data_IF_260215728057
#
_entry.id   IF_260215728057
#
_cell.length_a   1.000
_cell.length_b   1.000
_cell.length_c   1.000
_cell.angle_alpha   90.00
_cell.angle_beta   90.00
_cell.angle_gamma   90.00
#
_symmetry.space_group_name_H-M   'P 1'
#
loop_
_entity.id
_entity.type
_entity.pdbx_description
1 polymer ?
#
# COMPACT_ATOMS: atom_id res chain seq x y z
N UNK A 1 54.33 57.72 -42.17
CA UNK A 1 55.27 56.68 -41.17
C UNK A 1 54.62 55.73 -40.21
N UNK A 2 55.00 54.78 -40.57
CA UNK A 2 56.23 53.74 -41.30
C UNK A 2 55.73 51.95 -41.23
N UNK A 3 56.13 51.99 -42.58
CA UNK A 3 56.00 50.48 -43.30
C UNK A 3 55.32 49.06 -42.66
N UNK A 4 54.13 49.13 -44.06
CA UNK A 4 54.71 47.36 -44.72
C UNK A 4 55.65 46.18 -43.87
N UNK A 5 54.86 44.78 -44.29
CA UNK A 5 54.51 44.00 -45.39
C UNK A 5 54.46 42.95 -44.40
N UNK A 6 53.82 42.25 -45.71
CA UNK A 6 53.39 40.41 -46.35
C UNK A 6 52.57 39.97 -45.29
N UNK A 7 52.40 38.61 -44.92
CA UNK A 7 51.88 37.40 -46.67
C UNK A 7 51.88 36.63 -45.98
N UNK A 8 50.41 35.78 -46.78
CA UNK A 8 50.39 34.14 -46.59
C UNK A 8 50.09 33.28 -45.44
N UNK A 9 48.89 32.90 -45.73
CA UNK A 9 48.20 31.31 -45.66
C UNK A 9 49.23 30.24 -45.49
N UNK A 10 49.22 29.81 -44.68
CA UNK A 10 48.90 27.97 -44.92
C UNK A 10 48.01 27.90 -42.96
N UNK A 11 46.98 27.16 -42.70
CA UNK A 11 47.09 25.91 -43.33
C UNK A 11 46.59 24.44 -42.09
N UNK A 12 45.32 24.03 -42.20
CA UNK A 12 44.75 22.88 -40.96
C UNK A 12 45.55 22.74 -39.67
N UNK A 13 44.71 22.62 -39.11
CA UNK A 13 44.92 21.46 -38.21
C UNK A 13 43.04 21.61 -37.08
N UNK A 14 41.83 20.86 -37.19
CA UNK A 14 41.12 20.71 -36.83
C UNK A 14 41.36 20.29 -35.24
N UNK A 15 42.30 20.43 -34.10
CA UNK A 15 42.13 20.09 -32.77
C UNK A 15 40.57 20.29 -31.90
N UNK A 16 39.85 18.91 -32.15
CA UNK A 16 38.58 18.66 -31.67
C UNK A 16 39.42 18.28 -30.01
N UNK A 17 39.15 19.47 -29.23
CA UNK A 17 39.26 18.96 -27.91
C UNK A 17 37.74 18.50 -27.42
N UNK A 18 37.61 17.67 -27.11
CA UNK A 18 36.45 16.56 -26.83
C UNK A 18 36.03 17.64 -24.89
N UNK A 19 34.89 18.30 -24.86
CA UNK A 19 34.51 18.42 -23.56
C UNK A 19 34.30 17.30 -23.44
N UNK A 20 34.67 16.27 -22.75
CA UNK A 20 34.22 15.40 -21.83
C UNK A 20 32.85 15.93 -20.81
N UNK A 21 31.77 15.78 -21.25
CA UNK A 21 30.92 15.65 -20.13
C UNK A 21 31.01 14.65 -18.97
N UNK A 22 31.90 15.16 -17.92
CA UNK A 22 31.69 14.69 -16.69
C UNK A 22 30.16 14.56 -16.26
N UNK A 23 29.28 13.75 -16.53
CA UNK A 23 28.29 13.48 -16.39
C UNK A 23 28.30 12.87 -14.82
N UNK A 24 29.25 13.18 -13.55
CA UNK A 24 28.53 13.20 -12.37
C UNK A 24 26.66 13.16 -12.67
N UNK A 25 26.63 11.60 -12.41
CA UNK A 25 25.02 11.42 -12.31
C UNK A 25 24.64 12.16 -10.83
N UNK A 26 24.40 13.02 -11.21
CA UNK A 26 23.26 14.14 -10.09
C UNK A 26 22.55 12.77 -9.73
N UNK A 27 22.50 11.72 -8.76
CA UNK A 27 21.77 11.37 -7.62
C UNK A 27 20.85 12.41 -7.32
N UNK A 28 19.81 12.08 -7.79
CA UNK A 28 18.67 13.48 -7.52
C UNK A 28 17.97 12.82 -5.91
N UNK A 29 18.61 13.88 -5.10
CA UNK A 29 18.37 13.67 -3.63
C UNK A 29 17.20 14.28 -3.61
N UNK A 30 16.36 12.86 -3.24
CA UNK A 30 14.81 12.72 -3.09
C UNK A 30 15.02 13.24 -1.55
N UNK A 31 13.84 14.33 -1.02
CA UNK A 31 13.90 14.67 0.08
C UNK A 31 13.24 13.12 0.45
N UNK A 32 13.29 12.56 1.90
CA UNK A 32 12.78 11.86 2.39
C UNK A 32 11.39 12.40 2.84
N UNK A 33 10.65 11.14 2.53
CA UNK A 33 9.01 11.92 2.68
C UNK A 33 8.90 12.21 4.44
N UNK A 34 7.99 13.05 4.83
CA UNK A 34 7.54 13.36 5.65
C UNK A 34 6.03 12.97 5.83
N UNK A 35 6.16 12.04 7.12
CA UNK A 35 4.88 11.88 7.89
C UNK A 35 3.86 12.19 8.14
N UNK A 36 2.62 12.57 7.62
CA UNK A 36 2.13 13.55 8.05
C UNK A 36 2.37 14.08 9.68
N UNK A 37 1.65 15.17 10.29
CA UNK A 37 1.64 15.17 11.97
C UNK A 37 1.05 14.33 12.43
N UNK A 38 -0.48 14.38 12.13
CA UNK A 38 -1.86 13.77 12.41
C UNK A 38 -1.57 12.15 12.34
N UNK A 39 -0.85 11.60 11.74
CA UNK A 39 -0.44 10.15 11.27
C UNK A 39 0.32 9.80 12.10
N UNK A 40 0.17 8.37 12.75
CA UNK A 40 1.12 7.61 13.35
C UNK A 40 1.48 6.10 12.94
N UNK A 41 2.42 5.62 12.56
CA UNK A 41 3.30 4.84 11.91
C UNK A 41 3.68 3.75 12.73
N UNK A 42 2.39 2.64 13.15
CA UNK A 42 2.99 1.64 13.96
C UNK A 42 3.82 -0.23 13.57
N UNK A 43 4.45 -0.61 14.40
CA UNK A 43 5.15 -1.96 13.70
C UNK A 43 5.00 -2.64 14.54
N UNK A 44 4.39 -4.04 14.82
CA UNK A 44 4.47 -5.20 15.28
C UNK A 44 5.49 -6.15 14.89
N UNK A 45 6.74 -5.90 16.20
CA UNK A 45 8.03 -6.75 16.40
C UNK A 45 7.49 -8.17 16.61
N UNK A 46 8.46 -9.28 15.81
CA UNK A 46 8.58 -10.33 16.72
C UNK A 46 9.40 -10.12 17.63
N UNK A 47 8.72 -11.06 18.71
CA UNK A 47 9.62 -10.97 19.89
C UNK A 47 10.64 -12.36 20.45
N UNK A 48 11.47 -11.98 20.71
CA UNK A 48 12.37 -12.84 21.53
C UNK A 48 11.92 -13.66 22.62
N UNK A 49 10.42 -13.32 23.33
CA UNK A 49 10.01 -14.03 24.62
C UNK A 49 8.95 -14.28 23.94
N UNK A 50 8.14 -14.95 24.13
CA UNK A 50 6.48 -15.47 24.17
C UNK A 50 5.52 -14.39 23.85
N UNK A 51 5.87 -13.73 22.88
CA UNK A 51 4.56 -12.70 22.81
C UNK A 51 5.41 -11.25 21.80
N UNK A 52 4.86 -10.77 20.44
CA UNK A 52 4.78 -9.71 19.89
C UNK A 52 5.35 -8.48 20.84
N UNK A 53 6.04 -7.57 20.12
CA UNK A 53 5.59 -6.27 20.61
C UNK A 53 5.31 -5.04 19.37
N UNK A 54 4.80 -4.06 20.18
CA UNK A 54 3.84 -3.03 19.59
C UNK A 54 4.56 -2.06 19.62
N UNK A 55 5.33 -1.15 18.45
CA UNK A 55 6.11 -0.33 18.51
C UNK A 55 5.50 1.22 17.95
N UNK A 56 5.50 2.23 17.95
CA UNK A 56 5.59 3.65 17.26
C UNK A 56 7.07 3.44 16.06
N UNK A 57 6.55 4.04 14.85
CA UNK A 57 7.92 4.35 14.44
C UNK A 57 8.04 5.50 13.54
N UNK A 58 9.54 6.01 13.84
CA UNK A 58 9.80 7.11 13.66
C UNK A 58 9.79 7.68 12.12
N UNK A 59 9.60 8.61 12.11
CA UNK A 59 9.75 8.41 9.92
C UNK A 59 11.20 8.54 9.54
N UNK A 60 11.83 8.52 10.46
CA UNK A 60 13.23 7.57 10.38
C UNK A 60 14.20 6.64 10.15
N UNK A 61 12.70 5.64 11.85
CA UNK A 61 13.14 4.30 11.68
C UNK A 61 13.23 3.96 12.98
N UNK A 62 12.97 4.82 13.86
CA UNK A 62 13.49 4.81 15.06
C UNK A 62 12.01 4.01 15.69
N UNK A 63 11.97 2.83 16.66
CA UNK A 63 11.09 2.57 16.83
C UNK A 63 10.90 2.94 18.90
N UNK A 64 9.59 3.13 19.31
CA UNK A 64 9.56 3.12 20.46
C UNK A 64 8.75 1.80 21.00
N UNK A 65 8.82 1.69 22.26
CA UNK A 65 7.73 0.65 22.67
C UNK A 65 6.82 1.11 23.52
N UNK A 66 5.84 0.23 22.98
CA UNK A 66 4.06 0.74 23.66
C UNK A 66 3.59 -0.61 24.63
N UNK A 67 3.70 -2.09 23.85
CA UNK A 67 2.62 -3.10 24.47
C UNK A 67 3.75 -3.91 24.41
N UNK A 68 3.63 -5.58 24.64
CA UNK A 68 4.27 -6.25 24.45
C UNK A 68 2.73 -7.38 24.00
N UNK A 69 1.79 -6.59 23.16
CA UNK A 69 0.80 -7.88 22.52
C UNK A 69 0.30 -8.25 23.51
N UNK A 70 0.47 -8.39 25.02
CA UNK A 70 -0.35 -9.85 25.64
C UNK A 70 -1.88 -8.97 26.20
N UNK A 71 -2.41 -9.76 25.75
CA UNK A 71 -4.04 -9.66 26.09
C UNK A 71 -4.63 -10.80 26.42
N UNK A 72 -5.14 -11.58 25.89
CA UNK A 72 -5.68 -13.04 26.33
C UNK A 72 -5.17 -13.94 26.59
N UNK A 73 -4.30 -13.91 25.54
CA UNK A 73 -3.40 -15.53 24.91
C UNK A 73 -1.82 -14.92 24.35
N UNK A 74 -0.83 -15.97 24.88
CA UNK A 74 0.06 -16.10 24.93
C UNK A 74 0.76 -16.13 23.20
N UNK A 75 1.36 -15.04 22.38
CA UNK A 75 1.58 -15.51 20.70
C UNK A 75 3.28 -15.92 20.72
N UNK A 76 3.28 -17.29 19.88
CA UNK A 76 4.38 -18.23 20.03
C UNK A 76 4.89 -17.37 18.70
N UNK A 77 4.59 -16.71 17.86
CA UNK A 77 5.34 -16.05 16.50
C UNK A 77 4.81 -14.83 16.35
N UNK A 78 5.17 -14.27 15.10
CA UNK A 78 4.80 -13.02 14.46
C UNK A 78 3.88 -13.05 13.70
N UNK A 79 2.88 -11.72 14.49
CA UNK A 79 1.90 -11.23 13.88
C UNK A 79 1.58 -10.47 12.44
N UNK A 80 1.01 -11.23 11.53
CA UNK A 80 0.36 -10.85 10.33
C UNK A 80 0.76 -9.04 9.85
N UNK A 81 0.53 -8.61 8.96
CA UNK A 81 -0.05 -7.72 8.54
C UNK A 81 -1.46 -7.15 9.17
N UNK A 82 -1.27 -6.71 9.77
CA UNK A 82 -2.31 -5.92 10.22
C UNK A 82 -2.74 -4.64 10.22
N UNK A 83 -3.89 -4.04 10.05
CA UNK A 83 -4.82 -2.88 9.55
C UNK A 83 -5.70 -2.10 10.39
N UNK A 84 -5.50 -0.73 10.54
CA UNK A 84 -6.57 0.12 11.31
C UNK A 84 -7.67 0.49 11.18
N UNK A 85 -9.08 0.04 11.37
CA UNK A 85 -10.31 0.68 11.86
C UNK A 85 -10.53 1.97 12.08
N UNK A 86 -11.13 2.58 11.25
CA UNK A 86 -11.18 3.89 12.00
C UNK A 86 -12.47 4.06 12.33
N UNK A 87 -13.54 3.43 12.50
CA UNK A 87 -14.86 3.16 12.42
C UNK A 87 -14.67 2.87 14.50
N UNK A 88 -13.94 1.84 14.85
CA UNK A 88 -13.86 1.55 15.87
C UNK A 88 -12.44 1.84 16.79
N UNK A 89 -11.64 2.49 15.93
CA UNK A 89 -10.13 3.19 16.53
C UNK A 89 -9.32 1.69 17.14
N UNK A 90 -9.42 0.91 16.35
CA UNK A 90 -8.51 0.17 17.22
C UNK A 90 -7.63 -0.43 15.49
N UNK A 91 -6.60 -1.39 15.95
CA UNK A 91 -6.06 -2.27 14.56
C UNK A 91 -6.76 -3.78 14.77
N UNK A 92 -6.54 -4.69 13.70
CA UNK A 92 -7.12 -5.98 13.87
C UNK A 92 -6.13 -6.64 13.07
N UNK A 93 -5.83 -7.87 13.19
CA UNK A 93 -5.09 -8.71 12.79
C UNK A 93 -4.93 -10.28 13.19
N UNK A 94 -4.79 -11.07 12.47
CA UNK A 94 -5.64 -12.16 12.48
C UNK A 94 -4.22 -13.31 13.10
N UNK A 95 -4.39 -14.48 14.02
CA UNK A 95 -3.18 -14.96 14.46
C UNK A 95 -3.80 -16.75 14.43
N UNK A 96 -3.70 -17.55 13.86
CA UNK A 96 -3.81 -19.04 14.44
C UNK A 96 -4.83 -19.10 14.36
N UNK A 97 -5.52 -18.77 13.09
CA UNK A 97 -7.08 -18.96 12.74
C UNK A 97 -7.91 -18.17 13.74
N UNK A 98 -7.90 -17.36 14.58
CA UNK A 98 -8.34 -16.37 15.17
C UNK A 98 -8.64 -14.75 14.88
N UNK A 99 -9.27 -13.80 15.12
CA UNK A 99 -9.26 -12.88 15.07
C UNK A 99 -9.38 -11.44 16.07
N UNK A 100 -8.06 -10.98 16.16
CA UNK A 100 -8.02 -10.00 17.47
C UNK A 100 -7.91 -8.76 16.75
N UNK A 101 -8.32 -7.61 17.93
CA UNK A 101 -8.17 -6.48 18.02
C UNK A 101 -7.40 -5.77 18.96
N UNK A 102 -6.66 -4.85 18.66
CA UNK A 102 -5.48 -3.78 19.46
C UNK A 102 -5.57 -3.35 19.56
N UNK A 103 -5.44 -2.62 20.90
CA UNK A 103 -5.81 -0.84 21.53
C UNK A 103 -3.67 -0.62 21.12
N UNK A 104 -3.97 0.57 20.59
CA UNK A 104 -2.93 1.30 19.95
C UNK A 104 -1.77 2.23 21.06
N UNK A 105 -2.88 2.37 22.57
CA UNK A 105 -2.39 2.88 23.51
C UNK A 105 -1.42 2.46 24.27
N UNK A 106 -2.34 0.80 24.43
CA UNK A 106 -1.43 0.12 25.71
C UNK A 106 -0.58 -0.96 25.08
N UNK A 107 -0.83 -1.43 23.70
CA UNK A 107 -0.69 -2.84 22.94
C UNK A 107 -1.28 -3.53 23.38
N UNK A 108 -2.58 -3.34 24.00
CA UNK A 108 -3.05 -4.85 24.40
C UNK A 108 -3.87 -5.31 23.45
N UNK A 109 -3.79 -6.63 23.17
CA UNK A 109 -5.00 -7.50 22.07
C UNK A 109 -6.39 -8.25 22.81
N UNK A 110 -7.27 -8.44 22.28
CA UNK A 110 -8.71 -8.61 22.34
C UNK A 110 -9.03 -9.85 21.44
N UNK A 111 -8.92 -11.08 21.82
CA UNK A 111 -9.98 -11.89 20.97
C UNK A 111 -11.10 -11.92 20.78
N UNK A 112 -11.48 -11.45 19.70
CA UNK A 112 -12.99 -11.17 19.03
C UNK A 112 -13.66 -12.02 18.46
N UNK A 113 -12.85 -13.14 17.62
CA UNK A 113 -14.05 -13.87 17.41
C UNK A 113 -12.92 -15.22 16.70
N UNK A 114 -12.93 -16.47 16.41
CA UNK A 114 -12.60 -17.50 15.69
C UNK A 114 -12.74 -17.31 14.01
N UNK A 115 -11.80 -17.33 13.26
CA UNK A 115 -12.02 -17.57 11.43
C UNK A 115 -12.88 -18.36 11.21
N UNK A 116 -13.39 -18.49 10.75
CA UNK A 116 -14.38 -19.60 9.95
C UNK A 116 -14.63 -19.52 8.79
N UNK A 117 -15.15 -19.99 7.74
CA UNK A 117 -15.30 -20.42 6.19
C UNK A 117 -13.70 -20.41 5.50
N UNK A 118 -13.59 -19.49 4.63
CA UNK A 118 -12.88 -20.12 3.84
C UNK A 118 -11.02 -19.82 4.25
N UNK A 119 -11.14 -19.24 5.13
CA UNK A 119 -9.87 -19.08 5.87
C UNK A 119 -10.06 -19.73 7.81
N UNK A 120 -10.68 -20.28 7.69
CA UNK A 120 -10.70 -21.06 8.96
C UNK A 120 -9.32 -21.88 9.53
N UNK A 121 -9.11 -21.70 11.03
CA UNK A 121 -7.35 -22.27 11.15
C UNK A 121 -6.42 -21.59 10.28
N UNK A 122 -6.17 -20.52 9.92
CA UNK A 122 -5.17 -20.17 9.09
C UNK A 122 -4.82 -18.95 9.75
N UNK A 123 -3.53 -18.43 9.57
CA UNK A 123 -2.94 -16.44 9.68
C UNK A 123 -3.18 -15.71 8.31
N UNK A 124 -3.91 -14.62 8.15
CA UNK A 124 -4.24 -14.02 7.06
C UNK A 124 -3.49 -12.88 7.49
N UNK A 125 -3.36 -12.20 6.61
CA UNK A 125 -2.67 -10.49 6.26
C UNK A 125 -4.19 -9.96 6.35
N UNK A 126 -4.70 -8.62 7.01
CA UNK A 126 -5.50 -7.87 6.84
C UNK A 126 -5.49 -6.62 6.20
N UNK A 127 -6.51 -6.01 5.35
CA UNK A 127 -6.56 -4.46 5.13
C UNK A 127 -8.26 -4.25 5.48
N UNK A 128 -8.25 -2.74 5.65
CA UNK A 128 -9.46 -2.51 5.91
C UNK A 128 -9.60 -1.16 5.07
N UNK A 129 -10.69 -0.95 4.35
CA UNK A 129 -11.42 0.44 3.84
C UNK A 129 -11.66 1.29 4.58
N UNK A 130 -11.97 2.39 4.34
CA UNK A 130 -12.73 3.38 4.61
C UNK A 130 -13.79 3.40 5.55
N UNK A 131 -14.70 2.77 4.77
CA UNK A 131 -15.81 2.19 5.24
C UNK A 131 -16.02 1.18 5.86
N UNK A 132 -14.89 0.75 6.16
CA UNK A 132 -14.92 -0.82 7.30
C UNK A 132 -15.43 -2.30 6.11
N UNK A 133 -15.42 -1.73 5.09
CA UNK A 133 -14.91 -2.94 3.95
C UNK A 133 -13.49 -3.84 4.37
N UNK A 134 -13.67 -4.54 4.43
CA UNK A 134 -12.61 -5.81 4.88
C UNK A 134 -12.27 -6.51 4.54
N UNK A 135 -10.99 -6.89 3.66
CA UNK A 135 -10.67 -8.08 3.26
C UNK A 135 -9.51 -8.95 3.61
N UNK A 136 -9.22 -10.50 3.67
CA UNK A 136 -8.07 -10.82 3.87
C UNK A 136 -7.29 -11.69 2.85
N UNK A 137 -6.20 -11.77 2.77
CA UNK A 137 -5.20 -12.43 2.01
C UNK A 137 -4.12 -13.32 3.01
N UNK A 138 -3.96 -14.44 1.92
CA UNK A 138 -3.05 -15.35 2.47
C UNK A 138 -2.51 -16.53 1.02
N UNK A 139 -1.41 -16.49 1.07
CA UNK A 139 -0.75 -16.80 -0.50
C UNK A 139 -1.45 -16.45 -1.54
N UNK A 140 -2.12 -16.85 -3.06
CA UNK A 140 -2.82 -16.30 -4.08
C UNK A 140 -4.14 -15.63 -3.56
N UNK A 141 -4.96 -16.13 -2.06
CA UNK A 141 -6.39 -15.81 -1.80
C UNK A 141 -6.86 -14.66 -1.54
N UNK A 142 -7.98 -14.48 -1.90
CA UNK A 142 -8.35 -13.38 -1.41
C UNK A 142 -9.96 -13.35 -0.93
N UNK A 143 -10.24 -13.04 0.47
CA UNK A 143 -11.55 -13.04 1.11
C UNK A 143 -12.14 -12.14 1.44
N UNK A 144 -13.25 -11.54 1.91
CA UNK A 144 -13.91 -10.75 2.47
C UNK A 144 -13.87 -11.60 3.56
N UNK A 145 -13.54 -10.40 4.91
CA UNK A 145 -13.46 -10.78 6.03
C UNK A 145 -14.54 -9.51 6.96
N UNK A 146 -15.44 -10.78 8.03
CA UNK A 146 -15.96 -9.91 8.88
C UNK A 146 -15.94 -9.68 10.19
N UNK A 147 -14.83 -8.18 10.40
CA UNK A 147 -14.57 -7.86 11.44
C UNK A 147 -15.33 -7.99 13.30
N UNK A 148 -16.37 -8.65 13.01
CA UNK A 148 -17.18 -8.67 14.32
C UNK A 148 -16.85 -10.03 14.64
N UNK A 149 -17.11 -11.10 13.88
CA UNK A 149 -17.54 -12.62 13.97
C UNK A 149 -16.47 -13.79 13.63
N UNK A 150 -15.64 -12.99 12.42
CA UNK A 150 -14.57 -13.63 11.78
C UNK A 150 -14.81 -14.83 10.58
N UNK A 151 -16.11 -14.02 9.89
CA UNK A 151 -16.69 -15.17 8.67
C UNK A 151 -16.12 -14.60 7.87
N UNK A 152 -15.06 -15.63 6.82
CA UNK A 152 -14.41 -15.23 5.60
C UNK A 152 -15.21 -15.89 4.39
N UNK A 153 -14.60 -15.14 3.09
CA UNK A 153 -15.83 -15.90 2.34
C UNK A 153 -15.27 -15.07 1.05
N UNK A 154 -13.96 -16.36 0.50
CA UNK A 154 -13.43 -16.14 -1.17
C UNK A 154 -14.51 -15.63 -2.15
N UNK A 155 -13.39 -15.02 -2.54
CA UNK A 155 -13.90 -13.25 -4.02
C UNK A 155 -13.90 -14.45 -4.95
N UNK A 156 -14.87 -14.08 -5.90
CA UNK A 156 -15.49 -15.17 -7.07
C UNK A 156 -13.83 -15.28 -8.24
N UNK A 157 -13.31 -14.64 -8.13
CA UNK A 157 -12.08 -14.62 -9.04
C UNK A 157 -10.81 -14.72 -8.54
N UNK A 158 -10.73 -15.15 -7.40
CA UNK A 158 -9.47 -15.72 -6.65
C UNK A 158 -8.56 -16.39 -7.17
N UNK A 159 -8.99 -17.79 -7.57
CA UNK A 159 -8.72 -18.76 -8.50
C UNK A 159 -7.77 -18.51 -9.97
N UNK A 160 -7.87 -17.03 -10.58
CA UNK A 160 -7.23 -16.56 -11.43
C UNK A 160 -5.72 -16.21 -10.80
N UNK A 161 -5.62 -15.69 -9.50
CA UNK A 161 -4.04 -15.76 -8.73
C UNK A 161 -3.23 -16.70 -8.45
N UNK A 162 -4.40 -18.20 -8.53
CA UNK A 162 -3.66 -19.48 -8.31
C UNK A 162 -3.38 -20.11 -9.59
N UNK A 163 -3.91 -19.85 -10.69
CA UNK A 163 -3.83 -20.74 -11.84
C UNK A 163 -2.60 -20.63 -12.53
N UNK A 164 -1.49 -21.04 -11.83
CA UNK A 164 -0.42 -21.14 -12.65
C UNK A 164 1.06 -21.17 -11.89
N UNK A 165 1.30 -20.66 -10.64
CA UNK A 165 2.16 -20.63 -9.92
C UNK A 165 1.99 -20.23 -8.13
N UNK A 166 2.79 -20.39 -8.13
CA UNK A 166 2.93 -20.87 -6.27
C UNK A 166 2.85 -18.85 -5.46
N UNK A 167 1.93 -18.01 -5.81
CA UNK A 167 1.96 -16.63 -5.85
C UNK A 167 2.03 -16.39 -4.46
N UNK A 168 2.63 -15.70 -3.52
CA UNK A 168 2.90 -15.13 -2.33
C UNK A 168 2.64 -13.95 -2.50
N UNK A 169 1.40 -13.48 -1.89
CA UNK A 169 0.88 -12.20 -1.93
C UNK A 169 0.73 -11.46 -0.62
N UNK A 170 1.78 -10.70 -0.27
CA UNK A 170 2.65 -9.88 0.82
C UNK A 170 3.06 -8.74 0.88
N UNK A 171 2.83 -7.50 1.26
CA UNK A 171 1.75 -7.31 2.59
C UNK A 171 0.25 -6.82 1.60
N UNK A 172 -0.10 -6.37 2.64
CA UNK A 172 -1.77 -6.65 1.81
C UNK A 172 -1.99 -5.42 2.95
N UNK A 173 -2.82 -3.81 2.00
CA UNK A 173 -2.91 -2.25 2.62
C UNK A 173 -3.77 -1.72 1.49
N UNK A 174 -4.65 -1.34 2.61
CA UNK A 174 -5.44 -0.24 1.85
C UNK A 174 -4.64 1.85 1.76
N UNK A 175 -5.16 1.77 0.38
CA UNK A 175 -4.58 3.78 0.49
C UNK A 175 -6.02 4.62 0.19
N UNK A 176 -6.20 5.30 1.24
CA UNK A 176 -7.55 5.89 1.40
C UNK A 176 -7.17 6.87 0.12
N UNK A 177 -6.67 7.37 0.02
CA UNK A 177 -6.49 8.33 -1.39
C UNK A 177 -7.01 8.12 -2.62
N UNK A 178 -6.99 6.91 -2.91
CA UNK A 178 -8.10 6.51 -4.22
C UNK A 178 -8.42 5.52 -4.07
N UNK A 179 -8.81 4.80 -2.60
CA UNK A 179 -9.97 4.03 -2.32
C UNK A 179 -9.31 2.79 -3.30
N UNK A 180 -8.25 2.32 -3.53
CA UNK A 180 -7.56 0.88 -3.56
C UNK A 180 -6.79 0.16 -2.96
N UNK A 181 -6.69 -1.06 -2.72
CA UNK A 181 -6.00 -1.98 -2.12
C UNK A 181 -4.44 -2.59 -3.05
N UNK A 182 -4.14 -2.66 -2.39
CA UNK A 182 -2.56 -3.22 -2.56
C UNK A 182 -2.05 -4.23 -1.91
N UNK A 183 -1.49 -4.90 -2.74
CA UNK A 183 -0.29 -5.96 -2.31
C UNK A 183 1.21 -5.91 -3.31
N UNK A 184 2.11 -6.97 -2.80
CA UNK A 184 3.26 -7.27 -3.30
C UNK A 184 3.17 -8.38 -3.63
N UNK A 185 3.87 -9.35 -4.73
CA UNK A 185 3.88 -10.63 -4.86
C UNK A 185 5.49 -10.86 -4.63
N UNK A 186 6.16 -11.52 -3.19
CA UNK A 186 6.75 -11.59 -3.22
C UNK A 186 7.62 -13.47 -2.98
N UNK A 187 7.07 -13.69 -4.16
CA UNK A 187 7.40 -15.03 -4.53
C UNK A 187 8.74 -15.45 -5.11
N UNK A 188 9.65 -16.11 -5.52
CA UNK A 188 10.60 -15.90 -6.56
C UNK A 188 9.87 -15.97 -7.68
N UNK A 189 10.13 -15.04 -8.63
CA UNK A 189 9.73 -14.32 -10.28
C UNK A 189 10.00 -15.83 -11.01
N UNK A 190 11.03 -16.68 -10.82
CA UNK A 190 12.01 -17.52 -11.35
C UNK A 190 10.71 -18.77 -11.59
N UNK A 191 9.88 -19.39 -10.42
CA UNK A 191 9.00 -20.02 -10.13
C UNK A 191 7.54 -19.92 -10.48
N UNK A 192 7.16 -18.62 -10.57
CA UNK A 192 5.74 -17.97 -11.32
C UNK A 192 5.41 -18.63 -12.40
N UNK A 193 4.47 -18.93 -12.61
CA UNK A 193 4.24 -20.10 -14.06
C UNK A 193 2.71 -18.59 -14.36
N UNK A 194 3.04 -17.76 -15.14
CA UNK A 194 3.89 -16.83 -15.79
C UNK A 194 5.16 -16.18 -14.94
N UNK A 195 6.20 -15.76 -14.87
CA UNK A 195 6.92 -15.09 -13.90
C UNK A 195 6.25 -13.92 -14.08
N UNK A 196 6.28 -13.14 -12.60
CA UNK A 196 5.29 -11.76 -12.02
C UNK A 196 6.62 -11.48 -11.37
N UNK A 197 6.88 -10.17 -11.60
CA UNK A 197 8.03 -9.41 -11.24
C UNK A 197 7.12 -8.79 -9.61
N UNK A 198 8.42 -8.87 -8.58
CA UNK A 198 7.87 -8.09 -7.53
C UNK A 198 7.70 -6.55 -7.40
N UNK A 199 6.56 -6.17 -8.21
CA UNK A 199 6.07 -5.16 -8.31
C UNK A 199 4.73 -4.96 -7.77
N UNK A 200 4.22 -3.52 -6.52
CA UNK A 200 2.86 -3.49 -6.21
C UNK A 200 1.82 -3.30 -7.11
N UNK A 201 0.55 -4.19 -6.79
CA UNK A 201 -0.10 -4.61 -7.37
C UNK A 201 -1.49 -3.80 -6.97
N UNK A 202 -2.69 -3.32 -7.47
CA UNK A 202 -3.90 -3.03 -7.02
C UNK A 202 -4.72 -4.23 -6.90
N UNK A 203 -5.68 -4.23 -5.85
CA UNK A 203 -6.21 -5.73 -6.36
C UNK A 203 -8.03 -4.87 -6.25
N UNK A 204 -8.37 -5.94 -6.87
CA UNK A 204 -9.75 -5.43 -7.26
C UNK A 204 -10.79 -6.42 -6.61
N UNK A 205 -11.02 -5.89 -5.89
CA UNK A 205 -12.00 -6.56 -4.34
C UNK A 205 -13.46 -6.80 -4.79
N UNK A 206 -13.46 -6.42 -5.83
CA UNK A 206 -15.02 -6.92 -6.64
C UNK A 206 -14.87 -8.20 -6.67
N UNK A 207 -13.76 -8.86 -7.01
CA UNK A 207 -13.56 -10.06 -8.00
C UNK A 207 -12.32 -10.64 -7.36
N UNK A 208 -11.56 -10.21 -6.21
CA UNK A 208 -10.53 -10.67 -5.99
C UNK A 208 -9.46 -10.98 -6.30
N UNK A 209 -8.98 -10.57 -7.73
CA UNK A 209 -8.22 -10.17 -8.95
C UNK A 209 -7.19 -9.52 -8.59
N UNK A 210 -5.99 -9.94 -8.52
CA UNK A 210 -4.31 -9.02 -8.60
C UNK A 210 -4.08 -9.11 -9.85
N UNK A 211 -4.29 -9.97 -10.78
CA UNK A 211 -3.67 -10.14 -12.27
C UNK A 211 -4.76 -9.21 -13.29
N UNK A 212 -4.13 -8.42 -14.07
CA UNK A 212 -4.57 -7.43 -14.99
C UNK A 212 -5.02 -5.89 -14.40
N UNK A 213 -4.20 -5.53 -13.72
CA UNK A 213 -3.83 -4.45 -13.23
C UNK A 213 -2.39 -3.90 -13.67
N UNK A 214 -2.25 -2.57 -13.96
CA UNK A 214 -0.85 -2.68 -14.41
C UNK A 214 -0.34 -1.93 -13.05
N UNK A 215 0.49 -2.90 -12.28
CA UNK A 215 1.12 -2.22 -11.08
C UNK A 215 2.64 -1.58 -11.43
N UNK A 216 2.98 -1.32 -10.66
CA UNK A 216 4.60 -0.16 -10.50
C UNK A 216 5.66 -0.92 -10.47
N UNK A 217 6.68 -0.84 -11.35
CA UNK A 217 7.95 -2.21 -10.64
C UNK A 217 8.68 -1.17 -9.68
N UNK A 218 8.66 -1.94 -8.49
CA UNK A 218 9.14 -1.13 -7.18
C UNK A 218 10.69 -1.25 -7.57
N UNK A 219 11.36 0.53 -7.77
CA UNK A 219 12.73 1.05 -7.81
C UNK A 219 13.12 1.50 -6.87
N UNK A 220 14.74 1.46 -6.61
CA UNK A 220 15.00 2.46 -5.31
C UNK A 220 16.63 1.78 -5.49
N UNK A 221 17.41 2.78 -5.14
CA UNK A 221 19.04 2.39 -4.26
C UNK A 221 18.84 1.42 -3.12
N UNK A 222 19.47 0.24 -3.25
CA UNK A 222 19.56 -0.54 -2.39
C UNK A 222 17.94 -1.38 -2.06
N UNK A 223 17.28 -1.45 -3.12
CA UNK A 223 16.30 -1.96 -2.76
C UNK A 223 16.18 -3.18 -4.18
N UNK A 224 17.24 -4.26 -3.90
CA UNK A 224 17.20 -5.68 -4.71
C UNK A 224 16.11 -6.82 -4.12
N UNK A 225 14.95 -6.76 -4.24
CA UNK A 225 14.79 -8.05 -4.64
C UNK A 225 15.23 -9.50 -5.21
N UNK A 226 15.93 -9.80 -3.48
CA UNK A 226 16.42 -11.36 -3.92
C UNK A 226 15.55 -12.18 -4.28
N UNK A 227 15.43 -12.50 -5.34
CA UNK A 227 14.96 -13.98 -5.57
C UNK A 227 15.32 -15.00 -5.51
N UNK A 228 16.01 -15.05 -4.11
CA UNK A 228 16.76 -16.09 -3.32
C UNK A 228 16.16 -15.92 -1.71
N UNK A 229 15.22 -14.82 -1.46
CA UNK A 229 14.81 -14.78 -0.15
C UNK A 229 13.42 -14.60 -0.05
N UNK A 230 12.23 -15.53 -0.37
CA UNK A 230 11.38 -15.36 0.17
C UNK A 230 10.64 -15.26 1.92
N UNK A 231 11.83 -15.41 2.59
CA UNK A 231 11.81 -15.06 4.00
C UNK A 231 11.87 -13.63 4.24
N UNK A 232 11.96 -12.69 3.19
CA UNK A 232 11.78 -11.60 3.66
C UNK A 232 11.10 -10.82 4.28
N UNK A 233 10.36 -10.29 4.96
CA UNK A 233 9.18 -9.53 5.56
C UNK A 233 9.43 -8.32 5.07
N UNK A 234 7.68 -8.45 3.99
CA UNK A 234 7.51 -6.76 3.98
C UNK A 234 6.45 -6.50 4.56
N UNK A 235 6.04 -5.35 5.26
CA UNK A 235 5.21 -4.55 5.57
C UNK A 235 4.67 -3.53 5.00
N UNK A 236 3.14 -3.37 4.72
CA UNK A 236 3.38 -1.76 4.04
C UNK A 236 1.93 -0.87 4.56
N UNK A 237 1.42 0.13 5.02
CA UNK A 237 0.79 0.80 4.96
C UNK A 237 0.81 2.30 4.42
N UNK A 238 -0.62 2.75 4.22
CA UNK A 238 -0.42 3.80 3.51
C UNK A 238 -0.79 5.30 4.70
N UNK A 239 -0.17 6.34 4.77
CA UNK A 239 -0.41 7.24 4.91
C UNK A 239 -1.60 8.47 4.39
N UNK A 240 -1.94 9.57 5.16
CA UNK A 240 -3.05 9.98 4.49
C UNK A 240 -2.83 11.01 3.19
N UNK A 241 -1.47 11.09 2.71
CA UNK A 241 -1.25 11.69 1.37
C UNK A 241 -1.41 10.56 0.40
N UNK A 242 -1.41 9.26 0.94
CA UNK A 242 -1.17 7.66 -0.51
C UNK A 242 0.19 7.79 -0.15
N UNK A 243 0.96 7.79 0.28
CA UNK A 243 2.58 7.47 0.31
C UNK A 243 2.21 6.39 0.97
N UNK A 244 3.29 5.04 0.38
CA UNK A 244 3.09 3.92 1.22
C UNK A 244 4.41 4.00 2.18
N UNK A 245 3.98 3.02 2.84
CA UNK A 245 5.43 3.44 3.73
C UNK A 245 5.58 1.58 4.65
N UNK A 246 6.97 1.23 3.77
CA UNK A 246 7.44 0.09 3.69
C UNK A 246 8.37 -0.48 4.62
N UNK A 247 8.63 -1.46 5.37
CA UNK A 247 9.44 -1.76 6.04
C UNK A 247 9.95 -2.97 5.14
N UNK A 248 11.03 -3.45 5.31
CA UNK A 248 11.70 -4.35 4.13
C UNK A 248 12.71 -5.01 5.47
N UNK A 249 12.95 -6.52 5.76
CA UNK A 249 13.16 -6.89 6.56
C UNK A 249 13.91 -8.18 5.75
N UNK A 250 15.17 -8.62 6.14
CA UNK A 250 16.08 -9.43 5.21
C UNK A 250 16.52 -10.49 6.56
N UNK A 251 16.01 -10.22 7.56
CA UNK A 251 16.63 -10.94 8.70
C UNK A 251 17.93 -10.79 9.83
N UNK A 252 18.79 -9.42 8.86
CA UNK A 252 19.55 -8.92 9.32
C UNK A 252 19.84 -7.51 9.71
N UNK A 253 18.62 -6.95 8.86
CA UNK A 253 18.41 -5.39 9.30
C UNK A 253 17.09 -5.20 8.23
N UNK A 254 16.29 -4.40 9.06
CA UNK A 254 15.47 -3.79 8.70
C UNK A 254 15.05 -2.07 8.51
N UNK A 255 14.79 -2.33 7.11
CA UNK A 255 14.99 -0.92 6.64
C UNK A 255 13.46 -0.14 6.26
N UNK A 256 13.53 1.43 6.89
CA UNK A 256 12.09 1.73 6.74
C UNK A 256 12.53 2.69 4.92
N UNK A 257 11.17 2.56 3.95
CA UNK A 257 11.14 3.09 2.94
C UNK A 257 9.69 3.91 2.37
N UNK A 258 9.96 4.48 1.90
CA UNK A 258 8.92 5.15 1.62
C UNK A 258 8.53 5.18 0.17
N UNK A 259 7.39 5.21 -0.12
CA UNK A 259 6.70 4.36 -1.91
C UNK A 259 6.00 5.20 -2.83
N UNK A 260 6.22 6.01 -3.42
CA UNK A 260 5.05 6.27 -4.36
C UNK A 260 4.47 5.29 -5.20
N UNK A 261 3.02 4.78 -5.03
CA UNK A 261 3.10 3.30 -5.95
C UNK A 261 2.47 4.28 -7.47
N UNK A 262 2.79 5.46 -7.57
CA UNK A 262 2.19 5.87 -9.62
C UNK A 262 3.24 5.44 -10.17
N UNK A 263 4.43 5.67 -8.97
CA UNK A 263 5.70 5.33 -10.08
C UNK A 263 6.63 3.78 -9.63
N UNK A 264 6.21 3.13 -8.38
CA UNK A 264 7.27 2.50 -7.98
C UNK A 264 8.69 2.51 -7.29
N UNK A 265 8.84 3.97 -7.27
CA UNK A 265 9.83 4.69 -6.60
C UNK A 265 9.85 4.85 -5.18
N UNK A 266 11.15 3.57 -4.62
CA UNK A 266 11.09 3.47 -3.34
C UNK A 266 12.32 4.83 -2.97
N UNK A 267 11.85 5.30 -1.53
CA UNK A 267 13.42 6.18 -0.82
C UNK A 267 13.40 5.52 0.49
N UNK A 268 14.89 5.68 0.85
CA UNK A 268 15.13 5.13 2.34
C UNK A 268 14.66 5.60 3.08
N UNK A 269 14.23 5.80 4.16
CA UNK A 269 14.51 6.61 4.76
C UNK A 269 14.89 6.11 6.36
N UNK A 270 15.30 5.25 6.70
CA UNK A 270 16.01 5.14 7.34
C UNK A 270 16.53 3.64 8.34
N UNK A 271 17.32 2.83 8.75
CA UNK A 271 17.18 2.03 9.38
C UNK A 271 16.01 1.66 10.91
N UNK A 272 15.32 0.26 11.05
CA UNK A 272 14.29 -0.13 11.67
C UNK A 272 15.07 -0.59 13.12
N UNK A 273 15.16 0.14 14.55
CA UNK A 273 15.65 0.26 15.37
C UNK A 273 15.14 0.23 16.48
N UNK A 274 15.13 -0.61 17.30
CA UNK A 274 15.03 0.53 18.94
C UNK A 274 16.04 0.07 19.60
N UNK A 275 16.63 1.90 19.71
CA UNK A 275 18.03 1.69 20.90
C UNK A 275 19.05 1.34 20.37
N UNK A 276 19.11 1.52 18.67
CA UNK A 276 20.13 1.01 18.02
C UNK A 276 19.86 -0.35 17.69
N UNK A 277 19.32 -1.26 18.48
CA UNK A 277 19.34 -2.67 17.93
C UNK A 277 17.84 -2.81 16.98
N UNK A 278 18.51 -4.15 16.35
CA UNK A 278 17.00 -4.58 15.05
C UNK A 278 16.34 -5.44 15.41
N UNK A 279 15.29 -5.06 14.96
CA UNK A 279 14.19 -5.87 15.39
C UNK A 279 13.48 -6.52 14.56
N UNK A 280 13.19 -7.73 14.16
CA UNK A 280 12.30 -8.25 13.57
C UNK A 280 11.04 -7.56 13.32
N UNK A 281 10.44 -7.25 11.77
CA UNK A 281 8.96 -6.78 11.97
C UNK A 281 8.61 -7.38 10.98
N UNK A 282 6.97 -8.14 11.28
CA UNK A 282 6.24 -8.49 10.14
C UNK A 282 4.62 -7.73 10.13
N UNK A 283 4.72 -6.87 10.70
CA UNK A 283 3.20 -6.02 9.89
C UNK A 283 3.53 -4.44 10.45
N UNK A 284 2.71 -3.26 9.52
CA UNK A 284 3.06 -2.18 10.07
C UNK A 284 1.44 -1.87 9.58
N UNK A 285 0.72 -0.92 10.81
CA UNK A 285 -0.19 -0.21 9.98
C UNK A 285 -0.30 1.27 10.53
N UNK A 286 -1.26 2.04 9.80
CA UNK A 286 -1.03 3.42 9.99
C UNK A 286 -2.39 3.65 10.40
N UNK A 287 -2.10 4.27 11.67
CA UNK A 287 -3.56 5.27 12.03
C UNK A 287 -3.50 6.56 11.91
N UNK A 288 -4.32 7.02 11.31
CA UNK A 288 -4.76 8.43 10.87
C UNK A 288 -6.05 8.98 11.97
N UNK A 289 -6.35 10.33 11.87
CA UNK A 289 -7.86 10.55 12.75
C UNK A 289 -9.10 10.70 12.18
N UNK A 290 -8.30 10.79 10.86
CA UNK A 290 -9.86 10.48 9.90
C UNK A 290 -9.25 10.13 8.78
N UNK A 291 -10.42 9.54 7.78
CA UNK A 291 -9.94 8.56 6.68
C UNK A 291 -9.77 10.03 5.53
N UNK A 292 -8.43 10.02 5.24
CA UNK A 292 -8.33 11.59 3.97
C UNK A 292 -9.51 11.59 3.10
N UNK A 293 -10.17 12.66 2.83
CA UNK A 293 -11.30 12.72 2.15
C UNK A 293 -10.61 12.78 0.33
N UNK A 294 -11.40 11.13 0.06
CA UNK A 294 -11.00 10.90 -1.68
C UNK A 294 -10.66 12.19 -2.31
N UNK A 295 -9.91 12.11 -3.15
CA UNK A 295 -9.78 13.36 -3.73
C UNK A 295 -10.73 14.04 -5.00
N UNK A 296 -11.10 14.97 -4.72
CA UNK A 296 -12.31 15.32 -5.10
C UNK A 296 -12.43 15.29 -6.47
N UNK A 297 -13.29 14.52 -7.27
CA UNK A 297 -12.85 13.92 -8.99
C UNK A 297 -13.00 14.91 -9.66
N UNK A 298 -13.08 16.80 -9.36
CA UNK A 298 -13.67 17.72 -10.04
C UNK A 298 -14.64 17.34 -10.68
N UNK A 299 -15.77 17.10 -10.17
CA UNK A 299 -17.42 17.77 -10.22
C UNK A 299 -17.50 18.78 -9.37
N UNK A 300 -17.04 19.87 -10.21
CA UNK A 300 -17.24 21.22 -9.85
C UNK A 300 -18.71 21.60 -10.12
N UNK A 301 -19.32 21.11 -8.38
CA UNK A 301 -20.60 21.60 -8.27
C UNK A 301 -20.81 23.28 -7.85
N UNK A 302 -20.20 24.01 -7.97
CA UNK A 302 -20.56 25.54 -8.39
C UNK A 302 -20.53 25.77 -9.54
N UNK A 303 -20.87 25.22 -10.55
CA UNK A 303 -21.56 25.17 -11.86
C UNK A 303 -22.89 24.52 -11.67
N UNK A 304 -22.80 23.31 -10.90
CA UNK A 304 -24.47 23.34 -10.85
C UNK A 304 -25.50 23.97 -10.57
N UNK A 305 -25.35 25.43 -9.96
CA UNK A 305 -26.26 26.04 -9.59
C UNK A 305 -27.08 26.71 -10.55
N UNK A 306 -26.44 26.89 -12.11
CA UNK A 306 -27.30 27.00 -13.34
C UNK A 306 -27.52 26.11 -14.23
N UNK A 307 -28.10 24.73 -13.98
CA UNK A 307 -28.36 24.06 -14.09
C UNK A 307 -29.01 22.59 -13.51
N UNK A 308 -29.55 23.31 -12.61
CA UNK A 308 -31.19 23.34 -11.51
C UNK A 308 -32.29 23.77 -12.09
N UNK A 309 -32.04 24.91 -13.38
CA UNK A 309 -33.39 25.78 -14.37
C UNK A 309 -33.45 24.73 -15.17
N UNK A 310 -32.28 23.79 -15.85
CA UNK A 310 -32.73 22.98 -16.91
C UNK A 310 -33.47 21.86 -16.71
N UNK A 311 -33.45 21.20 -15.33
CA UNK A 311 -33.50 19.91 -14.95
C UNK A 311 -35.28 19.63 -14.86
N UNK A 312 -35.52 20.81 -14.63
CA UNK A 312 -37.50 21.14 -14.22
C UNK A 312 -37.65 21.17 -15.17
N UNK A 313 -37.20 21.66 -16.42
CA UNK A 313 -38.05 21.93 -17.93
C UNK A 313 -38.15 20.40 -18.87
N UNK A 314 -36.70 19.21 -18.63
CA UNK A 314 -37.21 17.99 -19.25
C UNK A 314 -37.91 17.18 -18.69
N UNK A 315 -38.20 17.11 -17.38
CA UNK A 315 -39.44 16.52 -16.41
C UNK A 315 -40.96 17.22 -16.49
N UNK A 316 -41.16 18.51 -16.85
CA UNK A 316 -42.33 18.59 -17.02
C UNK A 316 -42.63 18.76 -18.73
N UNK A 317 -41.81 18.43 -19.28
CA UNK A 317 -41.90 18.06 -20.99
C UNK A 317 -42.38 16.60 -20.97
N UNK A 318 -41.69 15.85 -20.47
CA UNK A 318 -41.64 14.36 -20.49
C UNK A 318 -43.26 14.14 -19.58
N UNK A 319 -43.30 14.56 -18.80
CA UNK A 319 -44.85 14.65 -18.23
C UNK A 319 -46.26 14.93 -19.06
N UNK A 320 -45.97 16.00 -19.76
CA UNK A 320 -46.74 16.59 -20.91
C UNK A 320 -46.85 15.59 -22.16
N UNK A 321 -45.75 14.95 -22.43
CA UNK A 321 -46.01 14.26 -24.09
C UNK A 321 -46.24 12.79 -23.32
N UNK A 322 -46.36 12.45 -22.05
CA UNK A 322 -47.21 11.26 -21.32
C UNK A 322 -48.71 11.47 -21.75
N UNK A 323 -49.26 12.68 -21.13
CA UNK A 323 -50.37 13.23 -20.75
C UNK A 323 -50.99 13.32 -22.59
N UNK A 324 -50.80 13.96 -22.82
CA UNK A 324 -51.10 14.07 -24.50
C UNK A 324 -51.03 12.55 -25.47
N UNK A 325 -50.39 11.70 -25.03
CA UNK A 325 -50.29 10.48 -25.79
C UNK A 325 -51.70 9.39 -24.82
N UNK A 326 -51.76 9.52 -23.31
CA UNK A 326 -52.79 9.35 -23.54
C UNK A 326 -54.48 9.49 -23.34
N UNK A 327 -54.60 10.90 -23.91
CA UNK A 327 -55.82 11.54 -24.75
C UNK A 327 -56.19 11.16 -26.09
N UNK A 328 -54.90 10.62 -27.13
CA UNK A 328 -55.15 10.04 -28.24
C UNK A 328 -55.36 8.56 -28.59
N UNK A 329 -55.77 7.96 -27.24
CA UNK A 329 -55.84 6.20 -27.22
C UNK A 329 -57.35 5.89 -26.32
N UNK A 330 -57.85 6.67 -26.27
CA UNK A 330 -59.40 6.94 -25.44
C UNK A 330 -60.60 7.83 -26.68
N UNK A 331 -60.37 7.55 -28.42
CA UNK A 331 -60.92 7.42 -28.98
C UNK A 331 -61.28 6.48 -30.23
#
# INVERSE_FOLDING_TARGET
MNRSTLRSIAGATLALSGAALLGLGATVAHAAATLPADNNLYAIGCADTNDFQLYEVSSTGELTAIGDGSGSDDFYDCVPQAAWDWSTGLAYFSWDGDLYSMDVATGDSTLVAALTGDFAETTVNIAIGRNGESYAIDDCKIATINLTNGATQYLSGYETNCDGGFYYFDPFAYNATNDTYYTINVDNTEDDTPPIDNMIYPVNTSTGVVFGTTGSVLTGANFTLDDDLIDSYRTMSFDSNGVGWLIWDNGTLGALYSVDVATGNLTSEGVVADGGTYKQIQSTFLKSPTPPALADTGIDTSGLGTLAGFGAVLMVGSALLFALRRRALNV
#
